data_IF_450715956012
#
_entry.id   IF_450715956012
#
_cell.length_a   1.000
_cell.length_b   1.000
_cell.length_c   1.000
_cell.angle_alpha   90.00
_cell.angle_beta   90.00
_cell.angle_gamma   90.00
#
_symmetry.space_group_name_H-M   'P 1'
#
loop_
_entity.id
_entity.type
_entity.pdbx_description
1 polymer ?
#
# COMPACT_ATOMS: atom_id res chain seq x y z
N UNK A 1 23.23 -1.68 -21.73
CA UNK A 1 22.92 -1.01 -20.60
C UNK A 1 23.42 -1.08 -19.20
N UNK A 2 24.10 -0.39 -18.14
CA UNK A 2 25.21 -0.17 -17.05
C UNK A 2 24.11 -1.54 -16.29
N UNK A 3 25.01 -1.68 -15.21
CA UNK A 3 24.33 -2.25 -13.51
C UNK A 3 23.41 -1.23 -13.17
N UNK A 4 23.47 -0.10 -13.07
CA UNK A 4 22.50 0.68 -12.24
C UNK A 4 21.39 0.91 -13.10
N UNK A 5 21.22 0.78 -14.86
CA UNK A 5 20.07 1.28 -15.04
C UNK A 5 19.28 0.11 -14.95
N UNK A 6 20.04 -1.58 -15.44
CA UNK A 6 19.49 -2.36 -14.97
C UNK A 6 18.74 -2.72 -13.35
N UNK A 7 19.32 -2.22 -12.45
CA UNK A 7 18.93 -2.19 -11.21
C UNK A 7 17.70 -1.07 -11.22
N UNK A 8 17.81 -0.43 -11.53
CA UNK A 8 16.80 0.73 -11.99
C UNK A 8 15.26 -0.28 -12.46
N UNK A 9 15.74 -0.92 -14.07
CA UNK A 9 14.21 -1.28 -14.20
C UNK A 9 13.86 -2.70 -13.41
N UNK A 10 14.39 -3.31 -12.70
CA UNK A 10 14.15 -4.48 -11.97
C UNK A 10 13.46 -3.73 -10.74
N UNK A 11 13.66 -2.79 -10.10
CA UNK A 11 13.27 -1.80 -8.83
C UNK A 11 11.91 -1.36 -9.50
N UNK A 12 11.47 -1.14 -10.58
CA UNK A 12 10.73 -0.58 -11.47
C UNK A 12 9.32 -1.32 -10.85
N UNK A 13 10.11 -2.56 -11.85
CA UNK A 13 9.32 -4.04 -11.96
C UNK A 13 8.63 -4.44 -10.88
N UNK A 14 9.46 -4.38 -9.63
CA UNK A 14 8.87 -4.70 -8.45
C UNK A 14 7.59 -3.80 -7.96
N UNK A 15 8.26 -2.76 -7.69
CA UNK A 15 7.29 -1.58 -7.46
C UNK A 15 5.68 -1.87 -8.22
N UNK A 16 5.65 -2.14 -9.29
CA UNK A 16 4.59 -2.22 -10.14
C UNK A 16 3.74 -3.60 -9.15
N UNK A 17 4.50 -4.44 -8.94
CA UNK A 17 3.59 -5.75 -9.11
C UNK A 17 3.21 -5.56 -7.12
N UNK A 18 4.26 -5.69 -5.89
CA UNK A 18 4.08 -5.62 -5.39
C UNK A 18 3.68 -4.16 -4.47
N UNK A 19 3.86 -2.65 -5.26
CA UNK A 19 3.04 -1.83 -4.41
C UNK A 19 1.40 -1.81 -4.59
N UNK A 20 1.01 -2.80 -5.71
CA UNK A 20 -0.06 -3.05 -5.61
C UNK A 20 -1.37 -4.75 -4.91
N UNK A 21 -0.29 -5.38 -4.88
CA UNK A 21 -0.81 -7.07 -4.47
C UNK A 21 -0.52 -6.78 -2.94
N UNK A 22 1.21 -7.37 -2.71
CA UNK A 22 1.36 -7.22 -1.32
C UNK A 22 3.61 -6.81 -1.27
N UNK A 23 3.78 -5.44 -1.73
CA UNK A 23 5.11 -5.47 -1.85
C UNK A 23 6.01 -5.95 -0.46
N UNK A 24 6.46 -6.62 -1.35
CA UNK A 24 8.04 -7.15 -0.36
C UNK A 24 8.78 -6.19 0.06
N UNK A 25 8.94 -4.86 -0.44
CA UNK A 25 10.34 -3.77 -0.16
C UNK A 25 9.62 -3.36 0.73
N UNK A 26 7.90 -3.31 1.35
CA UNK A 26 7.56 -2.63 2.29
C UNK A 26 7.81 -3.72 3.62
N UNK A 27 8.40 -4.94 3.47
CA UNK A 27 8.86 -5.65 4.63
C UNK A 27 10.27 -5.11 5.48
N UNK A 28 9.77 -5.04 6.66
CA UNK A 28 10.88 -4.78 7.89
C UNK A 28 11.97 -6.14 8.22
N UNK A 29 13.21 -5.68 8.65
CA UNK A 29 14.18 -6.79 8.55
C UNK A 29 13.83 -8.17 9.47
N UNK A 30 12.75 -7.67 10.41
CA UNK A 30 12.14 -8.84 10.71
C UNK A 30 11.18 -9.65 10.33
N UNK A 31 10.94 -9.60 9.34
CA UNK A 31 9.73 -9.67 8.59
C UNK A 31 8.65 -9.23 8.23
N UNK A 32 7.98 -8.11 9.49
CA UNK A 32 6.84 -7.31 9.30
C UNK A 32 6.67 -6.30 8.48
N UNK A 33 5.27 -6.80 7.83
CA UNK A 33 4.81 -5.94 6.56
C UNK A 33 4.87 -4.68 7.58
N UNK A 34 5.28 -3.59 6.94
CA UNK A 34 4.93 -1.79 7.53
C UNK A 34 3.68 -1.75 7.71
N UNK A 35 2.95 -2.54 6.89
CA UNK A 35 1.00 -1.86 7.37
C UNK A 35 0.99 -2.21 8.21
N UNK A 36 1.50 -3.59 8.91
CA UNK A 36 1.19 -4.14 9.98
C UNK A 36 2.04 -2.80 11.14
N UNK A 37 3.13 -3.28 11.27
CA UNK A 37 4.09 -2.06 12.02
C UNK A 37 3.15 -0.83 12.32
N UNK A 38 2.38 0.21 11.36
CA UNK A 38 1.33 1.19 11.35
C UNK A 38 0.63 0.91 12.25
N UNK A 39 -0.10 0.00 12.37
CA UNK A 39 -1.35 -0.17 12.77
C UNK A 39 -0.57 -0.93 14.47
N UNK A 40 0.65 -1.35 14.70
CA UNK A 40 0.44 -1.37 15.91
C UNK A 40 0.64 -0.05 16.61
N UNK A 41 1.68 0.70 16.12
CA UNK A 41 1.69 2.00 16.57
C UNK A 41 0.66 3.03 16.63
N UNK A 42 -0.13 3.02 15.41
CA UNK A 42 -1.47 3.98 15.38
C UNK A 42 -2.36 3.57 16.28
N UNK A 43 -3.04 1.94 16.35
CA UNK A 43 -3.70 2.02 16.68
C UNK A 43 -4.95 1.82 15.75
N UNK A 44 -6.07 0.66 15.89
CA UNK A 44 -7.24 0.02 14.95
C UNK A 44 -7.65 1.70 13.95
N UNK A 45 -7.81 2.06 14.93
CA UNK A 45 -8.57 3.64 14.40
C UNK A 45 -7.93 4.87 13.91
N UNK A 46 -6.54 5.04 13.84
CA UNK A 46 -5.19 5.64 12.84
C UNK A 46 -4.68 5.05 11.73
N UNK A 47 -4.98 3.73 12.34
CA UNK A 47 -4.88 2.93 10.73
C UNK A 47 -5.51 2.84 9.59
N UNK A 48 -6.79 2.91 9.86
CA UNK A 48 -8.61 3.01 9.38
C UNK A 48 -7.84 4.62 8.51
N UNK A 49 -7.68 5.86 9.41
CA UNK A 49 -7.90 6.73 8.89
C UNK A 49 -6.20 6.91 7.94
N UNK A 50 -5.40 6.44 8.63
CA UNK A 50 -4.08 6.69 7.27
C UNK A 50 -4.41 5.83 6.16
N UNK A 51 -4.71 4.81 5.98
CA UNK A 51 -5.36 3.87 4.72
C UNK A 51 -6.46 4.73 4.17
N UNK A 52 -7.45 5.54 4.51
CA UNK A 52 -8.22 6.53 4.00
C UNK A 52 -7.42 7.35 3.38
N UNK A 53 -6.36 8.24 4.02
CA UNK A 53 -5.73 8.96 3.64
C UNK A 53 -5.23 9.09 2.33
N UNK A 54 -4.47 7.71 2.27
CA UNK A 54 -4.09 7.51 0.94
C UNK A 54 -4.52 7.19 -0.05
N UNK A 55 -5.86 6.60 0.10
CA UNK A 55 -6.75 6.43 -0.96
C UNK A 55 -7.15 7.74 -1.75
N UNK A 56 -7.60 8.32 -0.75
CA UNK A 56 -7.96 10.24 -1.61
C UNK A 56 -6.88 10.52 -2.31
N UNK A 57 -5.41 10.16 -1.78
CA UNK A 57 -4.66 10.54 -2.24
C UNK A 57 -4.19 10.07 -3.56
N UNK A 58 -4.29 8.66 -3.95
CA UNK A 58 -4.18 8.23 -4.97
C UNK A 58 -5.44 8.20 -5.93
N UNK A 59 -6.72 8.73 -5.28
CA UNK A 59 -7.77 8.86 -6.05
C UNK A 59 -7.75 10.20 -7.24
N UNK A 60 -7.08 11.22 -5.98
CA UNK A 60 -6.68 12.72 -6.34
C UNK A 60 -5.85 12.82 -7.25
N UNK A 61 -4.73 11.89 -7.39
CA UNK A 61 -3.51 12.15 -8.89
C UNK A 61 -3.51 11.46 -9.46
N UNK A 62 -4.51 10.36 -10.01
CA UNK A 62 -4.94 9.14 -10.88
C UNK A 62 -4.16 9.65 -12.13
N UNK A 63 -5.02 11.02 -12.22
CA UNK A 63 -5.26 11.70 -13.97
C UNK A 63 -3.88 12.14 -14.19
N UNK A 64 -2.83 12.21 -13.24
CA UNK A 64 -1.78 13.34 -13.19
C UNK A 64 -0.54 12.96 -13.24
N UNK A 65 -0.35 11.63 -12.61
CA UNK A 65 0.74 10.92 -12.77
C UNK A 65 1.13 10.26 -13.56
N UNK A 66 0.25 9.85 -14.47
CA UNK A 66 0.74 8.75 -15.58
C UNK A 66 0.43 7.64 -15.97
N UNK A 67 0.26 6.90 -14.32
CA UNK A 67 -0.15 5.31 -14.11
C UNK A 67 -1.61 5.48 -13.38
N UNK A 68 -2.73 6.08 -14.36
CA UNK A 68 -3.79 5.95 -13.52
C UNK A 68 -4.23 4.77 -13.04
N UNK A 69 -3.94 3.11 -14.02
CA UNK A 69 -4.72 2.44 -13.56
C UNK A 69 -3.88 2.15 -12.45
N UNK A 70 -2.64 1.67 -12.24
CA UNK A 70 -2.24 1.96 -10.86
C UNK A 70 -2.35 2.45 -9.59
N UNK A 71 -2.55 3.77 -10.14
CA UNK A 71 -3.14 4.70 -8.87
C UNK A 71 -4.62 4.35 -8.22
N UNK A 72 -5.26 3.91 -9.10
CA UNK A 72 -6.72 2.90 -9.11
C UNK A 72 -6.79 2.38 -8.05
N UNK A 73 -5.93 1.09 -8.33
CA UNK A 73 -5.31 -0.45 -7.64
C UNK A 73 -4.95 -0.27 -6.72
N UNK A 74 -4.10 0.72 -6.27
CA UNK A 74 -3.70 1.48 -4.63
C UNK A 74 -4.63 2.41 -3.99
N UNK A 75 -5.22 2.88 -4.67
CA UNK A 75 -6.39 3.25 -3.62
C UNK A 75 -7.51 2.21 -3.02
N UNK A 76 -7.90 1.18 -3.99
CA UNK A 76 -8.77 0.41 -3.51
C UNK A 76 -8.22 -0.48 -2.86
N UNK A 77 -6.91 -0.66 -2.60
CA UNK A 77 -6.03 -1.58 -1.92
C UNK A 77 -6.25 -1.45 -0.64
N UNK A 78 -6.01 0.44 -0.42
CA UNK A 78 -6.31 1.02 0.89
C UNK A 78 -7.59 1.18 1.49
N UNK A 79 -8.35 1.03 0.64
CA UNK A 79 -9.49 1.02 0.93
C UNK A 79 -10.16 -0.72 1.64
N UNK A 80 -9.35 -1.27 0.59
CA UNK A 80 -9.73 -2.89 1.34
C UNK A 80 -9.09 -3.05 2.93
N UNK A 81 -7.68 -2.36 2.71
CA UNK A 81 -7.24 -2.48 4.27
C UNK A 81 -8.26 -2.14 5.65
N UNK A 82 -8.93 -1.17 5.34
CA UNK A 82 -9.92 -0.53 6.23
C UNK A 82 -11.22 -1.48 6.44
N UNK A 83 -11.65 -2.07 5.27
CA UNK A 83 -12.81 -2.70 5.29
C UNK A 83 -12.43 -4.33 6.26
N UNK A 84 -11.23 -4.94 5.68
CA UNK A 84 -10.83 -5.87 6.57
C UNK A 84 -10.49 -5.79 8.42
N UNK A 85 -10.18 -4.61 8.51
CA UNK A 85 -10.00 -4.17 9.96
C UNK A 85 -11.66 -4.12 10.39
N UNK A 86 -12.32 -3.28 9.90
CA UNK A 86 -13.69 -3.45 10.21
C UNK A 86 -14.25 -4.98 10.00
N UNK A 87 -13.89 -5.80 9.35
CA UNK A 87 -14.59 -6.78 9.50
C UNK A 87 -13.84 -7.99 10.55
N UNK A 88 -12.97 -7.45 10.88
CA UNK A 88 -12.04 -8.21 12.42
C UNK A 88 -13.15 -7.41 13.08
N UNK A 89 -13.32 -6.51 13.64
CA UNK A 89 -14.05 -5.63 14.42
C UNK A 89 -15.33 -6.64 15.05
N UNK A 90 -16.00 -6.76 13.95
CA UNK A 90 -17.37 -6.79 13.62
C UNK A 90 -17.37 -9.13 13.80
N UNK A 91 -16.18 -9.01 13.93
CA UNK A 91 -16.16 -10.40 13.66
C UNK A 91 -16.40 -11.18 15.45
N UNK A 92 -15.49 -9.69 16.20
CA UNK A 92 -15.27 -9.59 17.68
C UNK A 92 -16.18 -9.63 18.49
N UNK A 93 -17.80 -8.94 17.66
CA UNK A 93 -18.97 -8.90 18.40
C UNK A 93 -19.86 -10.20 18.48
#
# INVERSE_FOLDING_TARGET
MNENEKQQLIDEMFTMNDAVKRPSHYMLEDGTEVKNHIRSILGDEGFKSWAVGNAIKYVSRYKDKGKPEQDLKKAQENIQMVIDVLGENDALD
#
